data_IF_094610688137
#
_entry.id   IF_094610688137
#
_cell.length_a   1.000
_cell.length_b   1.000
_cell.length_c   1.000
_cell.angle_alpha   90.00
_cell.angle_beta   90.00
_cell.angle_gamma   90.00
#
_symmetry.space_group_name_H-M   'P 1'
#
loop_
_entity.id
_entity.type
_entity.pdbx_description
1 polymer ?
#
# COMPACT_ATOMS: atom_id res chain seq x y z
N UNK A 1 -23.38 -11.51 8.86
CA UNK A 1 -22.33 -11.48 7.79
C UNK A 1 -21.34 -11.86 7.84
N UNK A 2 -21.17 -13.14 7.30
CA UNK A 2 -19.52 -13.97 7.12
C UNK A 2 -18.36 -13.13 6.10
N UNK A 3 -16.99 -12.42 6.85
CA UNK A 3 -16.26 -12.39 6.16
C UNK A 3 -15.67 -13.73 5.44
N UNK A 4 -15.15 -13.29 4.42
CA UNK A 4 -14.45 -14.02 3.48
C UNK A 4 -13.13 -13.70 2.75
N UNK A 5 -12.23 -14.84 3.17
CA UNK A 5 -10.66 -14.36 2.64
C UNK A 5 -10.58 -15.40 1.74
N UNK A 6 -9.15 -14.95 0.60
CA UNK A 6 -8.62 -16.12 -0.24
C UNK A 6 -7.57 -15.59 -0.40
N UNK A 7 -6.82 -16.08 -0.26
CA UNK A 7 -5.02 -16.09 -0.38
C UNK A 7 -4.50 -17.06 -1.83
N UNK A 8 -3.70 -16.15 -2.10
CA UNK A 8 -3.28 -16.70 -3.35
C UNK A 8 -1.46 -16.74 -3.63
N UNK A 9 -0.77 -17.28 -4.00
CA UNK A 9 0.87 -17.93 -4.06
C UNK A 9 0.85 -18.06 -5.65
N UNK A 10 1.66 -17.04 -6.00
CA UNK A 10 1.66 -16.89 -8.10
C UNK A 10 0.00 -17.17 -8.65
N UNK A 11 -0.63 -17.09 -7.98
CA UNK A 11 -1.72 -17.09 -8.63
C UNK A 11 -2.67 -18.31 -8.57
N UNK A 12 -2.34 -19.08 -7.72
CA UNK A 12 -2.72 -20.62 -6.85
C UNK A 12 -3.33 -20.50 -5.04
N UNK A 13 -4.48 -20.25 -5.52
CA UNK A 13 -5.14 -20.62 -3.83
C UNK A 13 -4.46 -21.43 -2.80
N UNK A 14 -3.74 -20.80 -1.64
CA UNK A 14 -3.23 -21.04 -0.78
C UNK A 14 -4.32 -21.24 0.78
N UNK A 15 -4.48 -22.32 1.41
CA UNK A 15 -4.97 -22.40 2.22
C UNK A 15 -4.48 -21.59 3.34
N UNK A 16 -5.22 -19.99 3.39
CA UNK A 16 -4.80 -18.92 4.61
C UNK A 16 -5.20 -19.98 6.46
N UNK A 17 -4.47 -19.95 7.17
CA UNK A 17 -4.51 -20.27 8.42
C UNK A 17 -4.86 -19.05 9.35
N UNK A 18 -3.66 -17.92 9.52
CA UNK A 18 -4.22 -16.82 9.97
C UNK A 18 -3.46 -15.56 8.93
N UNK A 19 -3.62 -14.75 9.13
CA UNK A 19 -3.32 -13.15 8.67
C UNK A 19 -3.18 -11.96 9.24
N UNK A 20 -2.46 -11.45 9.47
CA UNK A 20 -1.82 -10.01 9.98
C UNK A 20 -1.05 -9.44 8.84
N UNK A 21 -1.98 -8.12 8.50
CA UNK A 21 -1.39 -7.26 7.57
C UNK A 21 -2.12 -5.74 7.92
N UNK A 22 -0.68 -5.15 7.58
CA UNK A 22 -0.48 -3.85 7.76
C UNK A 22 -0.18 -2.99 6.19
N UNK A 23 -1.44 -1.87 6.35
CA UNK A 23 -1.23 -1.05 5.38
C UNK A 23 -0.76 0.34 6.13
N UNK A 24 0.37 1.05 4.93
CA UNK A 24 0.60 2.37 5.72
C UNK A 24 0.58 3.51 4.68
N UNK A 25 0.52 4.83 4.52
CA UNK A 25 -0.11 5.74 4.04
C UNK A 25 2.03 6.09 3.26
N UNK A 26 2.44 6.27 4.31
CA UNK A 26 3.56 6.80 3.56
C UNK A 26 4.90 5.81 3.86
N UNK A 27 5.04 4.26 3.63
CA UNK A 27 5.27 3.13 3.84
C UNK A 27 4.90 1.91 2.99
N UNK A 28 5.55 1.11 1.91
CA UNK A 28 5.33 -0.05 1.83
C UNK A 28 4.12 -0.99 2.90
N UNK A 29 3.24 -1.57 2.74
CA UNK A 29 2.55 -2.45 3.38
C UNK A 29 3.18 -3.46 3.80
N UNK A 30 2.96 -4.26 5.07
CA UNK A 30 3.42 -5.45 5.04
C UNK A 30 2.82 -6.12 5.87
N UNK A 31 2.97 -7.58 5.69
CA UNK A 31 1.71 -8.70 6.34
C UNK A 31 3.10 -9.82 6.77
N UNK A 32 1.80 -10.69 7.76
CA UNK A 32 2.36 -12.25 8.20
C UNK A 32 1.22 -13.33 7.63
N UNK A 33 1.89 -14.19 6.98
CA UNK A 33 0.48 -14.63 6.64
C UNK A 33 0.94 -16.51 7.43
N UNK A 34 0.14 -16.91 8.08
CA UNK A 34 0.35 -18.37 8.57
C UNK A 34 -0.73 -19.23 7.30
N UNK A 35 0.01 -19.95 6.41
CA UNK A 35 -0.62 -20.88 5.46
C UNK A 35 -0.35 -22.44 5.76
N UNK A 36 -1.35 -23.23 4.57
CA UNK A 36 -1.11 -24.68 5.06
C UNK A 36 -0.20 -24.59 3.61
N UNK A 37 0.93 -25.61 4.01
CA UNK A 37 1.85 -25.78 2.99
C UNK A 37 2.80 -26.35 2.97
N UNK A 38 3.63 -28.15 3.30
CA UNK A 38 4.48 -28.53 3.58
C UNK A 38 5.35 -28.50 2.83
N UNK A 39 6.08 -27.41 2.66
CA UNK A 39 7.08 -26.51 1.73
C UNK A 39 7.41 -25.62 1.46
N UNK A 40 8.51 -24.70 2.00
CA UNK A 40 8.73 -23.14 1.52
C UNK A 40 7.99 -22.54 0.68
N UNK A 41 7.28 -21.22 0.51
CA UNK A 41 6.88 -20.94 -0.56
C UNK A 41 7.43 -19.79 -1.37
N UNK A 42 7.47 -19.22 -2.08
CA UNK A 42 8.38 -17.77 -2.73
C UNK A 42 7.52 -17.39 -3.82
N UNK A 43 7.91 -15.79 -4.36
CA UNK A 43 6.62 -15.41 -5.76
C UNK A 43 5.96 -13.94 -5.10
N UNK A 44 5.21 -14.00 -5.87
CA UNK A 44 3.93 -12.77 -5.19
C UNK A 44 2.74 -13.28 -4.84
N UNK A 45 2.09 -12.98 -4.06
CA UNK A 45 0.90 -12.85 -2.84
C UNK A 45 -0.26 -11.84 -3.06
N UNK A 46 -1.43 -12.69 -2.67
CA UNK A 46 -2.66 -11.52 -3.38
C UNK A 46 -3.53 -12.20 -2.16
N UNK A 47 -4.37 -11.55 -1.25
CA UNK A 47 -5.53 -11.20 -0.01
C UNK A 47 -6.22 -10.65 -0.92
N UNK A 48 -7.13 -11.11 -1.18
CA UNK A 48 -8.74 -10.76 -1.47
C UNK A 48 -9.69 -11.04 0.18
N UNK A 49 -10.35 -9.87 0.27
CA UNK A 49 -11.69 -9.88 1.55
C UNK A 49 -12.63 -9.30 0.92
N UNK A 50 -13.56 -9.64 1.71
CA UNK A 50 -15.17 -9.77 1.06
C UNK A 50 -16.32 -10.28 1.91
N UNK A 51 -17.49 -9.62 1.91
CA UNK A 51 -18.08 -9.95 2.93
C UNK A 51 -19.11 -11.41 2.12
N UNK A 52 -19.43 -12.58 2.98
CA UNK A 52 -20.81 -12.99 2.29
C UNK A 52 -21.98 -12.53 1.03
N UNK A 53 -22.30 -11.29 1.46
CA UNK A 53 -23.10 -10.36 0.98
C UNK A 53 -23.07 -9.44 -0.22
N UNK A 54 -22.06 -9.53 -0.07
CA UNK A 54 -21.07 -9.28 -1.60
C UNK A 54 -20.81 -10.14 -2.37
N UNK A 55 -21.20 -9.34 -3.71
CA UNK A 55 -20.45 -10.32 -5.16
C UNK A 55 -19.29 -10.75 -5.53
N UNK A 56 -18.24 -9.51 -5.28
CA UNK A 56 -17.00 -10.02 -5.34
C UNK A 56 -16.40 -9.15 -4.28
N UNK A 57 -15.16 -9.92 -3.83
CA UNK A 57 -14.15 -9.85 -2.88
C UNK A 57 -12.97 -8.50 -3.37
N UNK A 58 -12.59 -7.51 -2.75
CA UNK A 58 -11.43 -6.83 -2.68
C UNK A 58 -10.54 -7.37 -2.82
N UNK A 59 -9.30 -6.52 -3.53
CA UNK A 59 -7.85 -7.36 -3.21
C UNK A 59 -7.32 -5.97 -2.17
N UNK A 60 -7.15 -6.73 -1.09
CA UNK A 60 -6.86 -5.99 0.20
C UNK A 60 -5.29 -5.81 0.21
N UNK A 61 -4.70 -6.57 -0.01
CA UNK A 61 -3.11 -7.09 -0.78
C UNK A 61 -2.46 -7.52 -1.80
N UNK A 62 -1.16 -7.05 -1.91
CA UNK A 62 -0.77 -7.55 -3.04
C UNK A 62 0.93 -6.91 -2.80
N UNK A 63 1.76 -8.37 -3.04
CA UNK A 63 2.95 -8.06 -2.56
C UNK A 63 3.72 -9.25 -2.81
N UNK A 64 4.82 -9.35 -2.60
CA UNK A 64 6.15 -10.48 -2.55
C UNK A 64 6.35 -11.40 -1.18
N UNK A 65 6.43 -12.35 -1.36
CA UNK A 65 6.90 -13.33 -0.01
C UNK A 65 8.70 -12.37 0.24
N UNK A 66 9.35 -12.36 1.26
CA UNK A 66 10.56 -11.68 1.52
C UNK A 66 11.11 -13.36 2.00
N UNK A 67 10.38 -13.97 3.25
CA UNK A 67 10.74 -14.59 4.08
C UNK A 67 9.25 -16.00 4.01
N UNK A 68 10.71 -17.31 4.12
CA UNK A 68 9.38 -18.44 4.10
C UNK A 68 9.50 -19.37 5.58
N UNK A 69 9.22 -19.25 6.78
CA UNK A 69 9.57 -20.02 7.56
C UNK A 69 8.80 -21.54 7.98
N UNK A 70 9.07 -22.49 8.06
CA UNK A 70 8.93 -23.67 8.50
C UNK A 70 8.22 -23.67 9.91
N UNK A 71 6.46 -23.40 9.85
CA UNK A 71 5.99 -23.57 11.17
C UNK A 71 5.54 -25.16 11.74
N UNK A 72 5.47 -25.94 11.03
CA UNK A 72 5.23 -27.41 11.24
C UNK A 72 5.26 -27.95 10.09
N UNK A 73 5.16 -29.59 10.02
CA UNK A 73 5.28 -30.25 9.02
C UNK A 73 4.14 -30.28 7.83
N UNK A 74 3.42 -28.90 7.79
CA UNK A 74 2.13 -29.13 6.73
C UNK A 74 1.82 -27.17 6.94
N UNK A 75 2.69 -26.40 7.30
CA UNK A 75 2.52 -24.92 7.58
C UNK A 75 3.64 -24.26 7.18
N UNK A 76 3.46 -23.00 6.72
CA UNK A 76 4.63 -21.86 6.54
C UNK A 76 4.15 -20.81 7.06
N UNK A 77 5.16 -19.96 7.56
CA UNK A 77 4.77 -18.41 7.97
C UNK A 77 5.79 -17.84 7.14
N UNK A 78 4.83 -16.88 6.21
CA UNK A 78 5.44 -16.16 5.40
C UNK A 78 5.27 -14.76 5.68
N UNK A 79 6.31 -14.39 5.87
CA UNK A 79 6.59 -12.56 6.11
C UNK A 79 6.87 -11.74 4.32
N UNK A 80 5.75 -10.80 4.09
CA UNK A 80 5.62 -10.37 3.23
C UNK A 80 5.85 -8.48 3.23
N UNK A 81 6.17 -7.77 1.94
CA UNK A 81 6.02 -6.96 1.61
C UNK A 81 5.05 -6.43 0.78
N UNK A 82 4.97 -5.25 0.57
CA UNK A 82 3.76 -4.83 -0.54
C UNK A 82 5.12 -5.25 -2.24
N UNK A 83 4.50 -4.53 -3.19
CA UNK A 83 5.59 -4.46 -4.04
C UNK A 83 6.51 -3.79 -4.51
N UNK A 84 6.10 -1.86 -3.68
CA UNK A 84 6.75 -1.34 -3.89
C UNK A 84 8.00 -1.04 -2.76
N UNK A 85 8.05 -2.58 -2.07
CA UNK A 85 9.12 -2.74 -1.60
C UNK A 85 10.71 -2.70 -2.09
N UNK A 86 10.33 -3.12 -3.21
CA UNK A 86 11.85 -3.17 -4.69
C UNK A 86 12.60 -1.95 -4.75
N UNK A 87 11.93 -1.01 -4.02
CA UNK A 87 12.04 0.60 -4.03
C UNK A 87 13.66 0.79 -3.53
N UNK A 88 13.32 -0.23 -2.08
CA UNK A 88 14.88 -0.20 -1.12
C UNK A 88 15.63 -0.39 -1.57
N UNK A 89 16.09 -1.35 -2.84
CA UNK A 89 17.22 -1.45 -3.38
C UNK A 89 17.97 0.17 -4.11
N UNK A 90 19.42 -0.29 -4.12
CA UNK A 90 20.05 0.93 -4.53
C UNK A 90 19.47 1.30 -5.85
N UNK A 91 18.90 2.49 -6.15
CA UNK A 91 18.48 2.74 -7.83
C UNK A 91 19.05 4.40 -8.16
N UNK A 92 20.20 4.86 -8.34
CA UNK A 92 20.17 6.09 -8.51
C UNK A 92 19.94 6.38 -9.48
N UNK A 93 19.48 8.04 -9.81
CA UNK A 93 19.15 8.51 -10.94
C UNK A 93 19.41 9.25 -11.06
N UNK A 94 20.14 9.97 -12.79
CA UNK A 94 20.36 10.70 -13.48
C UNK A 94 19.97 11.12 -14.99
N UNK A 95 18.90 11.86 -14.94
CA UNK A 95 18.03 12.01 -16.21
C UNK A 95 18.26 13.46 -15.88
N UNK A 96 18.19 14.07 -17.35
CA UNK A 96 18.39 15.42 -17.81
C UNK A 96 16.83 15.70 -18.44
N UNK A 97 16.51 17.36 -18.13
CA UNK A 97 15.06 17.85 -18.50
C UNK A 97 14.33 17.07 -18.64
N UNK A 98 13.70 16.34 -17.54
CA UNK A 98 12.75 15.03 -17.09
C UNK A 98 11.69 16.11 -16.75
N UNK A 99 10.41 15.63 -16.85
CA UNK A 99 8.95 15.42 -16.66
C UNK A 99 8.70 14.69 -15.50
N UNK A 100 7.75 14.64 -14.84
CA UNK A 100 7.55 13.50 -13.74
C UNK A 100 7.19 12.41 -13.84
N UNK A 101 6.45 12.23 -15.91
CA UNK A 101 6.16 11.24 -16.15
C UNK A 101 7.43 10.50 -16.36
N UNK A 102 8.40 11.47 -17.72
CA UNK A 102 9.61 10.66 -17.63
C UNK A 102 10.55 10.24 -16.09
N UNK A 103 10.37 10.36 -14.99
CA UNK A 103 10.92 9.91 -13.73
C UNK A 103 10.23 8.58 -13.59
N UNK A 104 8.37 8.49 -13.05
CA UNK A 104 8.34 7.54 -13.40
C UNK A 104 8.35 6.84 -14.28
N UNK A 105 8.26 6.59 -15.33
CA UNK A 105 8.51 5.38 -16.66
C UNK A 105 10.15 5.32 -16.06
N UNK A 106 11.09 6.24 -16.11
CA UNK A 106 12.48 5.47 -15.74
C UNK A 106 12.26 4.42 -14.43
N UNK A 107 11.67 4.67 -13.53
CA UNK A 107 11.64 3.74 -12.19
C UNK A 107 10.58 2.25 -12.51
N UNK A 108 9.41 2.68 -13.70
CA UNK A 108 8.92 1.43 -13.93
C UNK A 108 9.95 0.44 -14.55
N UNK A 109 10.61 1.03 -15.81
CA UNK A 109 11.69 0.19 -16.07
C UNK A 109 13.02 -0.30 -15.64
N UNK A 110 13.46 0.62 -14.21
CA UNK A 110 13.94 -0.45 -13.22
C UNK A 110 13.25 -1.59 -12.18
N UNK A 111 12.25 -1.36 -11.68
CA UNK A 111 12.09 -1.82 -10.86
C UNK A 111 10.47 -2.94 -11.59
N UNK A 112 9.86 -2.65 -12.60
CA UNK A 112 8.91 -3.46 -13.16
C UNK A 112 7.50 -3.12 -12.77
N UNK A 113 7.25 -1.62 -11.88
CA UNK A 113 6.28 -1.42 -11.27
C UNK A 113 5.53 -0.60 -12.63
N UNK A 114 4.39 -0.45 -12.19
CA UNK A 114 3.24 0.32 -12.78
C UNK A 114 3.06 1.52 -12.21
N UNK A 115 3.73 2.73 -12.93
CA UNK A 115 3.54 3.96 -11.76
C UNK A 115 2.18 4.45 -12.83
N UNK A 116 1.44 5.46 -11.66
CA UNK A 116 -0.09 6.29 -12.12
C UNK A 116 0.23 7.66 -12.12
N UNK A 117 0.66 8.12 -12.93
CA UNK A 117 0.74 9.95 -12.52
C UNK A 117 -0.20 10.81 -12.99
N UNK A 118 -1.33 11.34 -12.19
CA UNK A 118 -1.81 12.47 -12.51
C UNK A 118 -2.11 13.49 -14.18
N UNK A 119 -3.00 13.70 -14.35
CA UNK A 119 -3.24 14.70 -15.82
C UNK A 119 -3.30 16.16 -15.26
N UNK A 120 -2.01 16.67 -14.69
CA UNK A 120 -1.70 18.05 -14.09
C UNK A 120 -0.68 18.89 -14.99
N UNK A 121 -0.15 19.75 -14.61
CA UNK A 121 0.89 20.86 -15.17
C UNK A 121 2.02 20.43 -14.35
N UNK A 122 2.21 20.21 -13.22
CA UNK A 122 3.19 19.60 -12.44
C UNK A 122 3.45 18.39 -12.82
N UNK A 123 2.98 17.77 -13.60
CA UNK A 123 3.38 16.10 -13.91
C UNK A 123 4.34 16.62 -15.61
N UNK A 124 4.08 17.63 -16.38
CA UNK A 124 4.49 17.57 -17.23
C UNK A 124 5.23 19.14 -17.83
N UNK A 125 5.90 19.26 -16.36
CA UNK A 125 7.01 20.71 -16.19
C UNK A 125 8.03 19.93 -16.00
N UNK A 126 8.90 19.83 -17.17
CA UNK A 126 9.97 19.90 -17.41
C UNK A 126 11.17 20.76 -16.31
N UNK A 127 11.74 19.59 -15.43
CA UNK A 127 12.54 20.41 -14.58
C UNK A 127 14.37 19.92 -15.19
N UNK A 128 15.50 21.19 -14.58
CA UNK A 128 16.72 21.03 -15.12
C UNK A 128 17.54 20.04 -15.20
N UNK A 129 17.09 18.92 -14.08
CA UNK A 129 17.66 17.46 -13.76
C UNK A 129 17.06 16.78 -12.76
N UNK A 130 17.02 15.69 -12.50
CA UNK A 130 16.93 14.73 -11.67
C UNK A 130 18.21 13.54 -11.16
N UNK A 131 18.68 14.01 -10.29
CA UNK A 131 19.63 13.35 -9.64
C UNK A 131 19.20 12.71 -8.41
N UNK A 132 19.62 11.25 -8.11
CA UNK A 132 19.66 10.62 -6.84
C UNK A 132 20.60 9.80 -6.52
N UNK A 133 21.15 9.53 -5.29
CA UNK A 133 22.70 8.71 -5.27
C UNK A 133 22.13 7.59 -4.53
N UNK A 134 20.80 7.66 -3.69
CA UNK A 134 20.29 6.65 -2.86
C UNK A 134 19.51 5.24 -3.31
N UNK A 135 18.95 4.90 -2.20
CA UNK A 135 17.69 4.02 -3.33
C UNK A 135 16.46 4.47 -3.78
N UNK A 136 15.49 3.62 -4.62
CA UNK A 136 14.47 4.49 -4.87
C UNK A 136 13.54 5.11 -4.19
N UNK A 137 13.22 4.92 -2.57
CA UNK A 137 12.59 5.33 -1.48
C UNK A 137 13.00 7.09 -1.74
N UNK A 138 14.24 7.04 -1.62
CA UNK A 138 15.32 8.49 -1.65
C UNK A 138 14.26 9.48 -3.17
N UNK A 139 14.86 9.15 -4.03
CA UNK A 139 14.67 9.62 -5.01
C UNK A 139 12.62 9.90 -5.42
N UNK A 140 11.89 8.44 -5.00
CA UNK A 140 10.50 8.70 -4.76
C UNK A 140 10.24 10.04 -4.20
N UNK A 141 10.30 10.02 -2.97
CA UNK A 141 9.78 10.92 -1.41
C UNK A 141 10.84 12.31 -2.16
N UNK A 142 11.54 12.12 -2.54
CA UNK A 142 11.74 13.73 -3.18
C UNK A 142 11.29 14.91 -4.65
N UNK A 143 10.09 13.65 -5.30
CA UNK A 143 9.92 14.25 -6.08
C UNK A 143 8.74 15.23 -5.80
N UNK A 144 8.19 14.93 -5.19
CA UNK A 144 7.07 16.23 -4.50
C UNK A 144 7.72 17.80 -4.48
N UNK A 145 8.89 17.88 -3.92
CA UNK A 145 10.05 18.86 -3.88
C UNK A 145 10.76 19.33 -5.50
N UNK A 146 10.78 18.19 -6.06
CA UNK A 146 11.73 18.20 -7.24
C UNK A 146 10.87 19.11 -7.98
N UNK A 147 9.44 18.72 -8.54
CA UNK A 147 8.48 19.01 -9.42
C UNK A 147 7.03 20.04 -8.92
N UNK A 148 7.62 20.40 -7.38
CA UNK A 148 6.73 21.53 -6.68
C UNK A 148 4.90 20.61 -6.59
N UNK A 149 5.31 19.80 -6.04
CA UNK A 149 3.46 19.27 -5.80
C UNK A 149 3.21 19.30 -4.31
N UNK A 150 2.51 20.05 -4.44
CA UNK A 150 1.86 20.19 -2.97
C UNK A 150 0.90 18.84 -2.35
N UNK A 151 1.09 18.69 -0.89
CA UNK A 151 0.30 17.27 -0.34
C UNK A 151 0.88 16.20 -0.97
N UNK A 152 1.77 16.51 -1.77
CA UNK A 152 2.64 14.86 -1.89
C UNK A 152 2.43 13.85 -1.82
N UNK A 153 2.10 13.06 -2.25
CA UNK A 153 1.90 11.15 -1.81
C UNK A 153 2.35 10.53 -2.94
N UNK A 154 2.77 9.42 -2.92
CA UNK A 154 3.26 8.20 -3.21
C UNK A 154 2.75 6.72 -2.80
N UNK A 155 1.60 6.03 -3.30
CA UNK A 155 1.32 4.86 -3.05
C UNK A 155 0.99 3.62 -3.54
N UNK A 156 0.81 2.59 -3.75
CA UNK A 156 1.00 1.05 -4.07
C UNK A 156 -1.29 1.08 -3.54
N UNK A 157 -1.49 0.53 -4.80
CA UNK A 157 -2.84 0.79 -4.93
C UNK A 157 -3.55 -0.58 -4.73
N UNK A 158 -4.48 -1.28 -4.77
CA UNK A 158 -5.44 -2.41 -4.43
C UNK A 158 -4.85 -3.21 -6.00
N UNK A 159 -4.76 -2.69 -6.82
CA UNK A 159 -4.71 -3.42 -8.03
C UNK A 159 -2.96 -3.54 -8.34
N UNK A 160 -1.82 -3.11 -7.73
CA UNK A 160 -0.75 -3.12 -7.66
C UNK A 160 0.35 -1.90 -7.98
N UNK A 161 -0.65 -0.76 -8.85
CA UNK A 161 0.20 -0.04 -9.35
C UNK A 161 0.23 1.10 -8.37
N UNK A 162 0.99 2.28 -8.42
CA UNK A 162 1.70 2.85 -7.95
C UNK A 162 1.46 4.17 -8.08
N UNK A 163 0.32 5.04 -7.45
CA UNK A 163 0.25 6.39 -7.42
C UNK A 163 1.31 7.69 -7.08
N UNK A 164 1.52 8.51 -8.21
CA UNK A 164 2.65 9.40 -7.84
C UNK A 164 1.69 10.77 -8.11
N UNK A 165 1.74 11.82 -7.03
CA UNK A 165 1.12 13.00 -7.23
C UNK A 165 0.91 13.66 -6.08
N UNK A 166 0.28 14.62 -6.23
CA UNK A 166 -0.93 15.39 -5.09
C UNK A 166 -1.50 14.32 -4.30
N UNK A 167 -1.95 14.57 -2.95
CA UNK A 167 -3.29 13.82 -2.52
C UNK A 167 -4.24 14.34 -2.97
N UNK A 168 -4.77 15.66 -3.35
CA UNK A 168 -5.46 16.34 -4.00
C UNK A 168 -6.06 15.61 -5.30
N UNK A 169 -5.44 15.13 -6.08
CA UNK A 169 -5.33 14.27 -7.42
C UNK A 169 -5.68 13.00 -7.26
N UNK A 170 -5.29 12.24 -6.15
CA UNK A 170 -5.73 10.87 -6.11
C UNK A 170 -7.26 10.84 -6.03
N UNK A 171 -7.24 9.49 -6.34
CA UNK A 171 -8.66 8.78 -6.05
C UNK A 171 -9.54 9.20 -4.32
N UNK A 172 -8.65 9.61 -3.68
CA UNK A 172 -8.82 9.61 -2.13
C UNK A 172 -9.84 11.09 -2.29
N UNK A 173 -9.34 11.70 -2.76
CA UNK A 173 -10.06 13.66 -2.66
C UNK A 173 -11.19 13.50 -2.98
N UNK A 174 -11.97 13.11 -3.90
CA UNK A 174 -13.53 12.66 -4.16
C UNK A 174 -14.16 11.65 -3.06
N UNK A 175 -13.44 10.98 -2.17
CA UNK A 175 -13.67 9.83 -1.84
C UNK A 175 -13.37 9.59 0.18
N UNK A 176 -14.08 10.85 0.42
CA UNK A 176 -14.21 10.99 2.19
C UNK A 176 -15.21 9.44 2.57
N UNK A 177 -14.41 9.08 3.88
CA UNK A 177 -15.54 7.70 4.42
C UNK A 177 -15.87 8.49 5.49
N UNK A 178 -17.21 8.47 6.36
CA UNK A 178 -17.84 8.56 7.40
C UNK A 178 -18.14 6.90 7.58
N UNK A 179 -17.59 7.06 9.34
CA UNK A 179 -17.68 5.99 10.28
C UNK A 179 -18.28 6.33 11.55
N UNK A 180 -19.83 5.99 12.09
CA UNK A 180 -19.85 6.79 12.98
C UNK A 180 -19.58 6.05 13.96
N UNK A 181 -19.19 6.60 15.45
CA UNK A 181 -18.29 6.33 16.27
C UNK A 181 -18.87 5.14 16.66
N UNK A 182 -20.17 4.48 17.14
CA UNK A 182 -21.21 3.39 17.07
C UNK A 182 -20.40 2.13 16.64
N UNK A 183 -19.21 2.49 15.65
CA UNK A 183 -19.32 1.40 14.60
C UNK A 183 -17.64 0.66 15.68
N UNK A 184 -16.78 1.52 15.93
CA UNK A 184 -16.32 1.63 16.82
C UNK A 184 -16.52 0.75 17.79
N UNK A 185 -15.56 -0.62 18.34
CA UNK A 185 -15.56 -1.28 19.13
C UNK A 185 -14.54 -0.90 20.11
N UNK A 186 -13.70 -0.72 20.09
CA UNK A 186 -12.50 -0.08 20.94
C UNK A 186 -11.39 1.27 20.61
N UNK A 187 -11.54 2.20 21.34
CA UNK A 187 -10.42 3.32 21.25
C UNK A 187 -8.79 2.83 22.21
N UNK A 188 -7.76 3.03 21.03
CA UNK A 188 -6.83 2.66 21.92
C UNK A 188 -6.22 3.79 22.81
N UNK A 189 -4.92 3.96 23.69
CA UNK A 189 -4.15 4.91 24.00
C UNK A 189 -3.62 5.90 23.52
N UNK A 190 -3.19 4.78 22.11
CA UNK A 190 -2.78 6.16 20.77
C UNK A 190 -3.74 6.88 20.23
N UNK A 191 -4.85 6.23 20.39
CA UNK A 191 -6.04 7.17 19.39
C UNK A 191 -6.35 5.97 18.13
N UNK A 192 -5.44 5.16 18.11
CA UNK A 192 -6.04 4.02 16.81
C UNK A 192 -7.51 3.57 17.14
N UNK A 193 -8.63 3.55 16.62
CA UNK A 193 -9.71 2.93 16.71
C UNK A 193 -9.89 1.69 15.73
N UNK A 194 -10.61 0.90 16.59
CA UNK A 194 -11.05 -1.07 16.41
C UNK A 194 -12.21 -0.78 15.72
N UNK A 195 -12.27 -1.79 14.47
CA UNK A 195 -13.69 -1.72 14.42
C UNK A 195 -13.71 -3.36 13.38
N UNK A 196 -14.89 -3.83 12.48
CA UNK A 196 -15.03 -4.98 11.75
C UNK A 196 -14.60 -4.47 10.59
N UNK A 197 -13.80 -5.14 9.83
CA UNK A 197 -12.65 -5.10 8.75
C UNK A 197 -13.83 -4.41 7.98
N UNK A 198 -13.25 -3.54 6.97
CA UNK A 198 -13.86 -2.71 5.81
C UNK A 198 -12.88 -2.94 4.71
N UNK A 199 -13.54 -3.56 3.93
CA UNK A 199 -12.02 -4.38 2.90
C UNK A 199 -11.76 -2.95 1.85
N UNK A 200 -12.53 -1.95 1.45
CA UNK A 200 -12.34 -1.07 0.34
C UNK A 200 -11.31 0.08 1.64
N UNK A 201 -11.16 0.37 2.54
CA UNK A 201 -10.60 0.95 3.76
C UNK A 201 -9.27 0.93 3.52
N UNK A 202 -8.45 1.51 3.00
CA UNK A 202 -7.16 2.24 2.64
C UNK A 202 -5.98 3.39 3.20
N UNK A 203 -4.76 2.97 3.51
CA UNK A 203 -4.38 4.19 4.22
C UNK A 203 -4.49 5.65 3.17
N UNK A 204 -4.52 6.75 3.39
CA UNK A 204 -4.53 7.78 2.28
C UNK A 204 -6.28 8.49 2.40
N UNK A 205 -7.22 7.61 2.75
CA UNK A 205 -8.88 8.10 2.82
C UNK A 205 -8.72 8.85 3.91
N UNK A 206 -9.68 10.05 3.50
CA UNK A 206 -10.20 11.07 4.03
C UNK A 206 -11.28 10.62 5.19
N UNK A 207 -10.97 9.84 6.40
CA UNK A 207 -11.55 9.28 7.02
C UNK A 207 -12.18 10.24 8.43
N UNK A 208 -13.71 10.57 8.62
CA UNK A 208 -14.03 11.78 9.71
C UNK A 208 -13.64 13.10 9.85
N UNK A 209 -12.85 13.64 8.56
CA UNK A 209 -12.18 14.73 8.48
C UNK A 209 -10.38 14.42 9.03
N UNK A 210 -10.01 13.13 9.11
CA UNK A 210 -8.52 13.07 9.32
C UNK A 210 -8.30 12.21 8.27
N UNK A 211 -6.69 12.02 8.01
CA UNK A 211 -5.89 11.36 6.85
C UNK A 211 -5.76 9.47 7.48
N UNK A 212 -6.45 8.73 6.83
CA UNK A 212 -6.12 7.47 7.20
C UNK A 212 -4.52 7.37 7.26
N UNK A 213 -3.60 7.32 8.29
CA UNK A 213 -2.59 6.91 8.00
C UNK A 213 -2.05 5.42 7.91
N UNK A 214 -2.64 4.72 8.78
CA UNK A 214 -2.43 2.87 8.70
C UNK A 214 -3.58 2.41 8.76
N UNK A 215 -3.61 0.77 8.36
CA UNK A 215 -4.96 0.03 8.16
C UNK A 215 -4.16 -0.96 9.12
N UNK A 216 -4.47 -1.81 9.81
CA UNK A 216 -3.76 -2.87 10.25
C UNK A 216 -5.15 -4.41 10.17
N UNK A 217 -5.61 -5.30 9.76
CA UNK A 217 -6.35 -6.11 9.90
C UNK A 217 -5.44 -7.32 10.58
N UNK A 218 -5.74 -8.26 10.92
CA UNK A 218 -6.17 -8.95 12.14
C UNK A 218 -7.13 -10.15 12.55
N UNK A 219 -7.21 -11.00 11.62
CA UNK A 219 -8.41 -12.09 11.76
C UNK A 219 -9.99 -11.31 11.10
N UNK A 220 -10.86 -10.94 12.22
CA UNK A 220 -11.90 -10.51 12.43
C UNK A 220 -11.85 -8.84 12.16
N UNK A 221 -10.51 -8.03 12.48
CA UNK A 221 -10.74 -6.87 13.12
C UNK A 221 -9.53 -6.32 12.63
N UNK A 222 -10.09 -4.85 12.16
CA UNK A 222 -9.34 -3.56 11.88
C UNK A 222 -9.01 -2.59 12.47
N UNK A 223 -7.69 -2.12 12.54
CA UNK A 223 -7.27 -1.30 13.43
C UNK A 223 -6.81 0.36 12.50
N UNK A 224 -7.17 0.96 12.57
CA UNK A 224 -7.28 2.09 11.80
C UNK A 224 -6.19 3.69 12.50
N UNK A 225 -5.47 4.16 12.26
CA UNK A 225 -4.61 4.85 12.56
C UNK A 225 -4.77 5.73 11.59
N UNK A 226 -5.24 7.29 12.02
CA UNK A 226 -5.33 8.79 11.82
C UNK A 226 -4.76 9.84 12.26
N UNK A 227 -4.05 10.80 11.10
CA UNK A 227 -3.85 11.66 10.98
C UNK A 227 -4.26 13.25 10.93
N UNK A 228 -4.04 14.16 11.55
CA UNK A 228 -4.95 15.92 11.66
C UNK A 228 -3.91 16.42 9.78
N UNK A 229 -2.98 16.07 9.15
CA UNK A 229 -2.28 16.31 8.49
C UNK A 229 -1.62 15.27 7.78
N UNK A 230 -1.13 15.55 6.14
CA UNK A 230 -0.20 14.61 5.60
C UNK A 230 1.12 15.06 6.27
N UNK A 231 1.97 13.88 6.06
CA UNK A 231 3.49 14.74 6.13
C UNK A 231 3.90 14.75 4.97
N UNK A 232 4.77 15.73 5.19
CA UNK A 232 6.03 16.37 3.98
C UNK A 232 6.97 14.95 4.05
N UNK A 233 7.18 14.14 3.08
CA UNK A 233 7.77 13.43 2.32
C UNK A 233 9.24 14.48 1.79
N UNK A 234 10.11 13.93 2.44
CA UNK A 234 11.52 14.42 2.31
C UNK A 234 12.44 13.44 1.61
#
# INVERSE_FOLDING_TARGET
MKLRKTFYVNDEPVKLVSDDTLLSLYSPGRAVYQVQSPRPLAGHVRLEVGYSTQDKDQVFFIGVIRESHVVDGQQQRLMCNELTCVLYTHLPAAIRHPTLVDVAQWYAEQTGLRFVVPDRPYATRRVPAFYTLGNGYHGINSLGAVFGIERYIWQQQGDGSVYVGSWDDSRWASRPVHIPEERFSQVNATGSKACAVLPQLRPGVNLNGEYLASVQMKGLEMVTTCEKQLRKLS
#
